data_IF_587889896011
#
_entry.id   IF_587889896011
#
_cell.length_a   1.000
_cell.length_b   1.000
_cell.length_c   1.000
_cell.angle_alpha   90.00
_cell.angle_beta   90.00
_cell.angle_gamma   90.00
#
_symmetry.space_group_name_H-M   'P 1'
#
loop_
_entity.id
_entity.type
_entity.pdbx_description
1 polymer ?
#
# COMPACT_ATOMS: atom_id res chain seq x y z
N UNK A 1 17.27 -14.16 -47.01
CA UNK A 1 16.36 -12.71 -47.07
C UNK A 1 15.24 -13.28 -48.30
N UNK A 2 14.17 -13.06 -47.35
CA UNK A 2 12.45 -12.98 -47.92
C UNK A 2 11.66 -11.97 -47.50
N UNK A 3 11.87 -11.19 -48.10
CA UNK A 3 10.65 -9.92 -47.77
C UNK A 3 9.42 -10.45 -48.71
N UNK A 4 8.32 -10.44 -48.01
CA UNK A 4 6.87 -10.77 -48.32
C UNK A 4 6.15 -9.52 -48.59
N UNK A 5 6.18 -8.89 -49.83
CA UNK A 5 5.33 -7.36 -49.75
C UNK A 5 3.74 -7.64 -50.26
N UNK A 6 3.17 -7.68 -49.15
CA UNK A 6 1.70 -7.74 -48.94
C UNK A 6 1.30 -6.26 -48.69
N UNK A 7 0.42 -4.99 -49.46
CA UNK A 7 0.19 -3.76 -48.86
C UNK A 7 1.19 -2.90 -48.62
N UNK A 8 1.88 -2.56 -49.20
CA UNK A 8 2.28 -0.98 -49.17
C UNK A 8 2.78 -0.29 -47.45
N UNK A 9 2.89 -0.90 -46.85
CA UNK A 9 3.82 -0.90 -45.54
C UNK A 9 5.50 -1.49 -44.74
N UNK A 10 6.02 -1.18 -45.14
CA UNK A 10 7.16 -2.08 -44.75
C UNK A 10 6.87 -2.28 -43.31
N UNK A 11 6.46 -3.57 -42.56
CA UNK A 11 5.98 -3.48 -40.94
C UNK A 11 7.59 -4.22 -40.41
N UNK A 12 8.07 -3.09 -39.94
CA UNK A 12 9.45 -3.43 -39.07
C UNK A 12 9.31 -4.12 -37.91
N UNK A 13 9.08 -5.40 -38.37
CA UNK A 13 8.75 -6.63 -37.63
C UNK A 13 9.34 -6.39 -36.35
N UNK A 14 10.62 -6.04 -35.93
CA UNK A 14 11.71 -5.38 -34.81
C UNK A 14 11.30 -4.46 -33.99
N UNK A 15 10.72 -3.36 -34.89
CA UNK A 15 9.88 -2.30 -34.22
C UNK A 15 8.57 -2.96 -33.28
N UNK A 16 8.20 -3.65 -33.96
CA UNK A 16 6.53 -4.05 -33.62
C UNK A 16 6.94 -4.91 -32.29
N UNK A 17 8.08 -6.02 -31.92
CA UNK A 17 8.35 -7.32 -31.43
C UNK A 17 9.04 -6.45 -30.09
N UNK A 18 9.08 -5.10 -30.09
CA UNK A 18 10.07 -4.45 -29.17
C UNK A 18 8.50 -3.37 -28.54
N UNK A 19 7.77 -3.15 -29.00
CA UNK A 19 6.52 -2.24 -28.70
C UNK A 19 6.11 -3.36 -27.90
N UNK A 20 5.73 -4.38 -28.57
CA UNK A 20 4.75 -5.41 -27.79
C UNK A 20 5.69 -5.87 -26.44
N UNK A 21 6.54 -5.99 -26.20
CA UNK A 21 7.31 -6.55 -25.32
C UNK A 21 7.90 -5.51 -24.29
N UNK A 22 7.69 -4.13 -24.68
CA UNK A 22 7.93 -3.25 -23.85
C UNK A 22 6.63 -2.90 -23.04
N UNK A 23 5.36 -3.09 -24.09
CA UNK A 23 4.11 -2.89 -23.64
C UNK A 23 3.73 -3.84 -22.66
N UNK A 24 4.19 -5.14 -22.53
CA UNK A 24 3.91 -6.25 -21.54
C UNK A 24 5.03 -5.72 -20.25
N UNK A 25 5.73 -5.53 -20.53
CA UNK A 25 6.79 -5.15 -19.27
C UNK A 25 6.17 -4.38 -18.43
N UNK A 26 5.36 -3.19 -19.47
CA UNK A 26 4.96 -1.73 -18.81
C UNK A 26 4.00 -2.10 -17.82
N UNK A 27 2.66 -2.87 -18.49
CA UNK A 27 1.38 -3.32 -17.97
C UNK A 27 1.92 -4.20 -16.75
N UNK A 28 2.77 -5.33 -16.82
CA UNK A 28 3.22 -5.88 -15.64
C UNK A 28 3.39 -4.60 -14.37
N UNK A 29 4.26 -3.81 -14.98
CA UNK A 29 5.06 -2.37 -14.00
C UNK A 29 3.93 -1.46 -13.28
N UNK A 30 2.84 -1.20 -14.47
CA UNK A 30 1.56 -0.96 -14.26
C UNK A 30 0.56 -1.75 -13.20
N UNK A 31 0.76 -2.82 -13.16
CA UNK A 31 -0.40 -3.82 -12.19
C UNK A 31 0.55 -3.90 -10.83
N UNK A 32 2.09 -3.58 -11.14
CA UNK A 32 2.75 -3.18 -9.50
C UNK A 32 2.13 -2.05 -9.25
N UNK A 33 2.22 -0.74 -10.09
CA UNK A 33 1.88 0.75 -9.69
C UNK A 33 0.92 0.83 -9.58
N UNK A 34 -0.74 0.07 -10.04
CA UNK A 34 -1.86 0.17 -9.91
C UNK A 34 -2.27 -0.45 -8.46
N UNK A 35 -2.00 -1.25 -8.13
CA UNK A 35 -2.44 -2.27 -7.21
C UNK A 35 -1.88 -1.65 -5.42
N UNK A 36 -0.79 -0.55 -5.62
CA UNK A 36 -0.76 -0.25 -3.63
C UNK A 36 -1.99 0.73 -2.92
N UNK A 37 -3.56 0.47 -4.23
CA UNK A 37 -4.69 0.19 -3.30
C UNK A 37 -5.39 -1.11 -2.99
N UNK A 38 -4.49 -1.72 -3.26
CA UNK A 38 -5.31 -3.39 -3.29
C UNK A 38 -5.87 -3.60 -1.25
N UNK A 39 -7.14 -3.71 -1.27
CA UNK A 39 -7.79 -3.53 -0.45
C UNK A 39 -7.35 -4.44 0.44
N UNK A 40 -6.23 -4.91 1.80
CA UNK A 40 -5.43 -6.35 1.71
C UNK A 40 -5.92 -6.98 2.69
N UNK A 41 -7.19 -6.00 2.84
CA UNK A 41 -8.55 -6.59 4.09
C UNK A 41 -9.30 -7.75 3.30
N UNK A 42 -9.89 -6.97 1.63
CA UNK A 42 -10.49 -8.34 1.05
C UNK A 42 -10.12 -9.14 0.46
N UNK A 43 -8.24 -9.37 0.44
CA UNK A 43 -7.22 -9.97 -0.12
C UNK A 43 -7.44 -11.25 1.22
N UNK A 44 -7.41 -10.60 2.05
CA UNK A 44 -6.94 -11.60 3.24
C UNK A 44 -8.42 -12.03 3.43
N UNK A 45 -9.49 -11.32 3.24
CA UNK A 45 -10.87 -12.50 3.33
C UNK A 45 -10.89 -13.67 2.36
N UNK A 46 -10.29 -13.50 1.32
CA UNK A 46 -10.64 -14.09 -0.03
C UNK A 46 -9.24 -15.51 0.02
N UNK A 47 -8.48 -15.01 1.04
CA UNK A 47 -7.24 -15.95 1.11
C UNK A 47 -7.34 -16.79 2.52
N UNK A 48 -8.30 -16.43 3.52
CA UNK A 48 -8.96 -17.28 4.89
C UNK A 48 -9.93 -18.11 3.99
N UNK A 49 -10.96 -17.71 3.37
CA UNK A 49 -12.11 -18.25 2.72
C UNK A 49 -11.45 -19.67 1.79
N UNK A 50 -10.22 -19.36 1.05
CA UNK A 50 -9.40 -20.23 0.48
C UNK A 50 -8.85 -21.25 1.06
N UNK A 51 -8.89 -21.24 2.20
CA UNK A 51 -8.34 -21.82 3.43
C UNK A 51 -6.61 -21.96 3.48
N UNK A 52 -6.16 -20.64 3.01
CA UNK A 52 -4.64 -20.36 3.47
C UNK A 52 -4.03 -20.80 4.95
N UNK A 53 -2.91 -21.25 5.22
CA UNK A 53 -2.21 -21.46 6.45
C UNK A 53 -2.41 -20.28 7.26
N UNK A 54 -2.71 -20.15 8.27
CA UNK A 54 -2.81 -19.02 9.39
C UNK A 54 -1.40 -18.95 9.40
N UNK A 55 0.14 -19.71 9.62
CA UNK A 55 1.18 -18.86 9.51
C UNK A 55 1.31 -18.03 8.28
N UNK A 56 1.05 -18.31 6.98
CA UNK A 56 1.35 -17.12 6.05
C UNK A 56 1.00 -16.15 6.03
N UNK A 57 -0.92 -16.25 6.42
CA UNK A 57 -1.11 -15.25 6.74
C UNK A 57 -1.26 -13.86 7.21
N UNK A 58 -0.72 -14.88 8.61
CA UNK A 58 0.34 -13.85 9.82
C UNK A 58 1.58 -13.07 9.20
N UNK A 59 2.20 -13.45 8.76
CA UNK A 59 3.24 -13.32 7.50
C UNK A 59 2.88 -12.37 6.63
N UNK A 60 2.29 -12.23 6.41
CA UNK A 60 1.50 -10.97 5.39
C UNK A 60 0.91 -9.96 6.25
N UNK A 61 0.14 -10.22 7.56
CA UNK A 61 -0.18 -9.07 8.01
C UNK A 61 0.96 -8.39 8.91
N UNK A 62 2.01 -9.10 9.18
CA UNK A 62 3.21 -8.31 9.99
C UNK A 62 3.95 -7.51 8.98
N UNK A 63 4.19 -8.27 7.50
CA UNK A 63 4.83 -7.31 6.64
C UNK A 63 4.07 -5.66 6.22
N UNK A 64 2.52 -6.39 5.89
CA UNK A 64 1.79 -5.03 5.45
C UNK A 64 1.49 -3.66 6.75
N UNK A 65 1.62 -4.59 8.08
CA UNK A 65 1.60 -3.75 8.88
C UNK A 65 2.83 -2.59 9.05
N UNK A 66 4.05 -3.53 9.04
CA UNK A 66 5.44 -2.74 8.76
C UNK A 66 5.48 -1.63 7.43
N UNK A 67 5.02 -2.14 6.13
CA UNK A 67 4.59 -1.22 5.28
C UNK A 67 3.74 0.10 5.39
N UNK A 68 2.67 -0.14 6.42
CA UNK A 68 1.90 1.30 6.76
C UNK A 68 2.84 1.57 8.24
N UNK A 69 3.30 1.16 8.62
CA UNK A 69 4.06 2.16 9.85
C UNK A 69 5.21 2.91 9.21
N UNK A 70 5.72 2.42 8.06
CA UNK A 70 6.89 2.69 7.39
C UNK A 70 6.46 4.06 6.63
N UNK A 71 5.11 3.77 5.75
CA UNK A 71 4.82 5.03 5.55
C UNK A 71 4.43 6.08 6.21
N UNK A 72 4.06 6.31 7.49
CA UNK A 72 3.58 6.85 8.62
C UNK A 72 4.95 7.83 8.67
N UNK A 73 6.13 6.65 8.88
CA UNK A 73 7.14 7.36 9.13
C UNK A 73 7.64 7.98 8.45
N UNK A 74 7.79 7.84 7.08
CA UNK A 74 8.30 8.61 6.08
C UNK A 74 7.45 10.14 6.14
N UNK A 75 6.36 9.84 6.22
CA UNK A 75 5.25 11.35 6.33
C UNK A 75 5.67 11.63 7.05
N UNK A 76 5.91 11.55 8.22
CA UNK A 76 6.34 12.22 9.71
C UNK A 76 7.95 12.97 9.41
N UNK A 77 9.23 12.32 8.95
CA UNK A 77 10.84 12.73 8.76
C UNK A 77 10.22 13.54 7.48
N UNK A 78 9.18 13.77 6.32
CA UNK A 78 8.68 14.52 5.38
C UNK A 78 8.16 15.86 6.05
N UNK A 79 7.48 16.01 6.87
CA UNK A 79 6.75 16.43 8.02
C UNK A 79 8.05 17.66 8.73
N UNK A 80 9.11 16.98 9.33
CA UNK A 80 9.89 17.47 10.17
C UNK A 80 10.99 18.19 9.04
N UNK A 81 11.17 17.81 8.12
CA UNK A 81 12.10 18.11 7.26
C UNK A 81 11.26 19.61 6.36
N UNK A 82 10.23 19.18 6.36
CA UNK A 82 9.63 20.90 5.97
C UNK A 82 9.18 21.93 7.03
N UNK A 83 8.88 21.43 7.97
CA UNK A 83 9.05 22.41 9.09
C UNK A 83 10.64 23.07 9.38
N UNK A 84 11.86 22.11 9.36
CA UNK A 84 13.21 22.38 9.29
C UNK A 84 13.12 23.28 8.75
N UNK A 85 12.74 23.21 7.42
CA UNK A 85 13.30 24.39 6.31
C UNK A 85 12.44 25.59 6.16
N UNK A 86 11.20 25.11 6.53
CA UNK A 86 10.33 26.54 6.35
C UNK A 86 10.76 27.75 7.74
N UNK A 87 11.49 26.70 9.34
CA UNK A 87 11.66 27.28 10.63
C UNK A 87 12.56 28.52 10.62
N UNK A 88 12.87 28.17 9.26
CA UNK A 88 14.15 28.93 9.13
C UNK A 88 13.88 30.34 8.46
N UNK A 89 12.67 30.45 8.02
CA UNK A 89 11.56 31.65 7.24
C UNK A 89 10.73 32.47 8.45
N UNK A 90 10.18 30.96 9.37
CA UNK A 90 9.62 31.61 10.63
C UNK A 90 9.82 31.03 11.79
N UNK A 91 8.82 31.51 13.04
CA UNK A 91 9.34 31.09 14.13
C UNK A 91 8.15 29.53 14.42
N UNK A 92 8.39 28.27 13.82
CA UNK A 92 6.83 27.57 14.11
C UNK A 92 7.27 27.07 15.61
N UNK A 93 6.32 27.08 16.38
CA UNK A 93 6.39 27.07 17.67
C UNK A 93 6.78 25.27 18.48
N UNK A 94 7.43 25.23 19.28
CA UNK A 94 7.52 23.65 20.09
C UNK A 94 6.25 23.27 20.04
N UNK A 95 4.89 23.79 20.17
CA UNK A 95 3.52 22.72 20.11
C UNK A 95 2.76 22.07 19.05
N UNK A 96 3.27 23.12 17.91
CA UNK A 96 3.36 22.53 16.73
C UNK A 96 3.83 21.04 15.96
N UNK A 97 5.31 20.67 16.81
CA UNK A 97 6.10 20.07 16.75
C UNK A 97 5.55 19.04 17.56
N UNK A 98 5.00 19.24 18.73
CA UNK A 98 4.37 18.50 19.79
C UNK A 98 2.86 17.23 19.38
N UNK A 99 1.88 18.54 18.46
CA UNK A 99 0.78 18.09 18.20
C UNK A 99 1.22 16.78 17.38
N UNK A 100 2.36 16.98 16.16
CA UNK A 100 2.72 15.94 14.92
C UNK A 100 3.17 14.82 15.82
N UNK A 101 4.03 15.02 16.03
CA UNK A 101 4.72 13.73 17.03
C UNK A 101 3.53 12.71 17.50
N UNK A 102 2.30 13.40 18.43
CA UNK A 102 1.39 12.88 18.87
C UNK A 102 -0.17 12.22 17.90
N UNK A 103 0.34 12.82 16.82
CA UNK A 103 -0.63 12.48 15.95
C UNK A 103 -0.19 11.12 14.83
N UNK A 104 1.11 11.02 14.80
CA UNK A 104 1.99 10.21 14.35
C UNK A 104 2.12 8.75 15.51
N UNK A 105 1.58 9.34 16.36
CA UNK A 105 1.77 8.16 17.87
C UNK A 105 0.35 7.62 17.75
N UNK A 106 -0.48 8.26 17.52
CA UNK A 106 -2.33 7.93 17.12
C UNK A 106 -2.45 6.72 16.30
N UNK A 107 -1.92 7.14 14.81
CA UNK A 107 -1.60 6.50 13.70
C UNK A 107 -0.93 5.20 13.96
N UNK A 108 0.30 4.59 14.58
CA UNK A 108 0.95 3.66 14.81
C UNK A 108 0.13 2.83 15.70
N UNK A 109 -0.47 3.22 16.60
CA UNK A 109 -1.48 2.82 17.74
C UNK A 109 -2.56 1.97 17.04
N UNK A 110 -3.13 3.02 16.05
CA UNK A 110 -4.38 2.55 14.76
C UNK A 110 -4.00 1.18 14.06
N UNK A 111 -2.66 1.14 13.44
CA UNK A 111 -2.03 0.30 13.07
C UNK A 111 -2.15 -1.08 13.62
N UNK A 112 -1.45 -0.74 14.66
CA UNK A 112 -1.32 -2.03 15.37
C UNK A 112 -2.29 -2.17 15.95
N UNK A 113 -3.66 -1.79 16.19
CA UNK A 113 -5.04 -2.40 16.26
C UNK A 113 -5.79 -3.01 14.92
N UNK A 114 -5.12 -2.31 14.10
CA UNK A 114 -5.47 -3.22 12.74
C UNK A 114 -4.80 -4.82 12.39
N UNK A 115 -3.78 -4.35 12.73
CA UNK A 115 -2.41 -5.76 12.71
C UNK A 115 -3.19 -7.04 13.85
N UNK A 116 -3.32 -6.59 15.16
CA UNK A 116 -4.55 -7.34 15.90
C UNK A 116 -5.91 -7.63 15.10
N UNK A 117 -6.54 -6.75 15.13
CA UNK A 117 -7.81 -7.24 14.37
C UNK A 117 -7.76 -8.55 13.46
N UNK A 118 -7.13 -8.11 11.94
CA UNK A 118 -6.32 -9.14 11.16
C UNK A 118 -5.92 -10.10 11.82
N UNK A 119 -5.05 -10.68 12.75
CA UNK A 119 -4.87 -11.44 13.45
C UNK A 119 -5.82 -12.42 13.95
N UNK A 120 -6.77 -11.64 14.97
CA UNK A 120 -7.84 -12.00 15.52
C UNK A 120 -9.24 -12.93 14.46
N UNK A 121 -9.02 -11.68 13.47
CA UNK A 121 -9.99 -12.65 12.09
C UNK A 121 -9.24 -13.82 11.58
N UNK A 122 -7.98 -14.59 11.11
CA UNK A 122 -7.22 -15.18 10.62
C UNK A 122 -7.60 -16.55 11.71
N UNK A 123 -7.46 -16.14 13.07
CA UNK A 123 -7.79 -16.83 13.72
C UNK A 123 -9.01 -17.51 14.29
N UNK A 124 -10.05 -17.31 13.50
CA UNK A 124 -11.73 -17.22 13.32
C UNK A 124 -12.27 -17.14 14.63
N UNK A 125 -11.32 -15.99 15.69
CA UNK A 125 -11.54 -15.15 16.78
C UNK A 125 -12.96 -14.64 16.68
N UNK A 126 -13.37 -13.76 15.65
CA UNK A 126 -13.93 -12.93 15.13
C UNK A 126 -15.11 -13.21 13.82
N UNK A 127 -15.97 -12.43 13.31
CA UNK A 127 -16.99 -12.85 11.93
C UNK A 127 -16.28 -11.94 11.43
N UNK A 128 -16.23 -12.44 9.87
CA UNK A 128 -16.24 -11.53 8.96
C UNK A 128 -16.96 -9.79 8.94
N UNK A 129 -18.56 -10.14 8.84
CA UNK A 129 -19.48 -8.86 9.43
C UNK A 129 -18.05 -8.01 10.36
N UNK A 130 -17.74 -8.60 12.07
CA UNK A 130 -17.69 -7.48 12.51
C UNK A 130 -15.81 -6.84 12.32
N UNK A 131 -15.09 -7.86 11.45
CA UNK A 131 -14.02 -7.24 11.18
C UNK A 131 -13.96 -6.88 10.02
N UNK A 132 -15.11 -6.25 9.42
CA UNK A 132 -15.16 -5.82 8.13
C UNK A 132 -15.66 -4.07 8.85
N UNK A 133 -16.96 -4.01 9.59
CA UNK A 133 -16.82 -3.23 9.89
C UNK A 133 -16.08 -2.52 11.15
N UNK A 134 -15.22 -2.98 11.67
CA UNK A 134 -14.00 -2.79 12.91
C UNK A 134 -12.65 -1.84 12.03
N UNK A 135 -12.73 -2.93 11.17
CA UNK A 135 -11.37 -2.57 10.25
C UNK A 135 -11.66 -0.83 9.20
N UNK A 136 -12.71 -0.79 8.86
CA UNK A 136 -13.10 -0.01 8.35
C UNK A 136 -13.20 1.40 9.07
N UNK A 137 -13.68 1.23 10.75
CA UNK A 137 -13.82 2.42 11.40
C UNK A 137 -11.85 2.88 11.68
N UNK A 138 -11.12 1.55 12.18
CA UNK A 138 -9.86 2.27 12.65
C UNK A 138 -8.86 2.80 11.10
N UNK A 139 -9.47 2.38 9.57
CA UNK A 139 -8.49 2.70 9.19
C UNK A 139 -9.31 4.28 8.81
N UNK A 140 -10.46 4.57 8.99
CA UNK A 140 -10.75 6.37 8.91
C UNK A 140 -10.34 6.95 9.96
N UNK A 141 -9.31 6.63 11.27
CA UNK A 141 -9.44 7.03 12.14
C UNK A 141 -7.51 7.12 11.54
N UNK A 142 -7.26 6.58 10.51
CA UNK A 142 -5.60 6.84 9.55
C UNK A 142 -5.45 8.33 9.14
N UNK A 143 -6.77 8.64 8.44
CA UNK A 143 -6.82 9.36 6.92
C UNK A 143 -7.10 11.04 7.49
N UNK A 144 -7.31 10.67 8.69
CA UNK A 144 -7.56 12.23 9.98
C UNK A 144 -6.81 12.56 10.61
#
# INVERSE_FOLDING_TARGET
MKEYLLGGQIINTGKYLAITGGLGVFIIFCFFLIYPNSDFDRELINQVKAGTPTDKLTLQIEQESEKEKNRVLKHLEAHINDINYWSKIDNSSKEDFEYYIDTYKMQIEAINNCEKLRKQFINHEISENYFLEEISFLKARLET
#
